data_IF_706238449555
#
_entry.id   IF_706238449555
#
_cell.length_a   1.000
_cell.length_b   1.000
_cell.length_c   1.000
_cell.angle_alpha   90.00
_cell.angle_beta   90.00
_cell.angle_gamma   90.00
#
_symmetry.space_group_name_H-M   'P 1'
#
loop_
_entity.id
_entity.type
_entity.pdbx_description
1 polymer ?
#
# COMPACT_ATOMS: atom_id res chain seq x y z
N UNK A 1 20.18 -2.12 7.26
CA UNK A 1 19.00 -3.23 7.21
C UNK A 1 17.94 -2.41 7.75
N UNK A 2 16.31 -1.74 6.86
CA UNK A 2 15.10 -1.13 7.35
C UNK A 2 14.33 -1.99 7.99
N UNK A 3 14.04 -1.62 9.18
CA UNK A 3 13.60 -2.55 10.17
C UNK A 3 11.77 -3.03 9.46
N UNK A 4 11.17 -4.21 9.92
CA UNK A 4 10.77 -4.80 9.52
C UNK A 4 9.01 -4.01 10.17
N UNK A 5 9.11 -3.32 10.64
CA UNK A 5 8.11 -2.41 11.62
C UNK A 5 7.85 -1.32 10.02
N UNK A 6 8.85 -0.96 9.91
CA UNK A 6 8.91 0.43 8.34
C UNK A 6 7.99 -0.42 7.09
N UNK A 7 8.44 -1.35 7.12
CA UNK A 7 7.58 -2.22 6.15
C UNK A 7 6.19 -2.65 6.20
N UNK A 8 5.48 -2.76 7.61
CA UNK A 8 4.62 -3.23 8.08
C UNK A 8 4.10 -1.73 7.94
N UNK A 9 4.47 -0.75 8.39
CA UNK A 9 3.60 0.50 8.13
C UNK A 9 3.57 0.98 6.93
N UNK A 10 4.39 0.56 5.85
CA UNK A 10 3.92 1.22 4.30
C UNK A 10 2.74 0.32 4.02
N UNK A 11 2.96 -0.42 4.31
CA UNK A 11 1.54 -1.94 3.67
C UNK A 11 0.38 -0.95 4.32
N UNK A 12 0.38 -0.94 5.98
CA UNK A 12 -0.97 -0.25 6.62
C UNK A 12 -1.31 0.80 5.94
N UNK A 13 -0.49 2.25 5.64
CA UNK A 13 -0.56 3.15 5.18
C UNK A 13 -1.17 3.18 3.93
N UNK A 14 -0.44 2.38 2.61
CA UNK A 14 -1.22 2.17 1.59
C UNK A 14 -2.64 1.31 1.70
N UNK A 15 -2.65 0.47 2.69
CA UNK A 15 -4.30 -0.05 2.73
C UNK A 15 -5.53 0.48 3.32
N UNK A 16 -4.80 1.30 4.26
CA UNK A 16 -6.13 2.76 4.57
C UNK A 16 -6.36 4.04 4.02
N UNK A 17 -5.09 4.21 2.83
CA UNK A 17 -5.33 5.30 1.54
C UNK A 17 -6.65 4.05 0.82
N UNK A 18 -6.36 3.00 0.24
CA UNK A 18 -7.22 2.78 -0.80
C UNK A 18 -8.46 2.19 0.15
N UNK A 19 -8.72 1.99 1.32
CA UNK A 19 -9.71 1.93 1.74
C UNK A 19 -10.82 3.31 2.24
N UNK A 20 -10.08 4.43 2.38
CA UNK A 20 -10.60 5.61 2.44
C UNK A 20 -11.12 5.99 1.10
N UNK A 21 -10.29 6.03 -0.04
CA UNK A 21 -10.78 5.87 -1.14
C UNK A 21 -11.93 5.21 -1.22
N UNK A 22 -12.36 3.99 -1.37
CA UNK A 22 -13.48 2.97 -1.56
C UNK A 22 -14.30 3.32 -0.71
N UNK A 23 -14.14 3.97 0.65
CA UNK A 23 -15.51 4.06 1.41
C UNK A 23 -15.81 5.69 0.72
N UNK A 24 -15.10 6.66 0.55
CA UNK A 24 -15.80 7.98 -0.14
C UNK A 24 -16.22 7.95 -1.23
N UNK A 25 -15.58 6.93 -2.33
CA UNK A 25 -16.47 6.81 -3.55
C UNK A 25 -17.60 5.95 -3.50
N UNK A 26 -17.96 5.11 -2.37
CA UNK A 26 -18.86 3.95 -2.07
C UNK A 26 -20.51 5.36 -1.22
N UNK A 27 -19.59 6.38 -0.81
CA UNK A 27 -20.42 7.19 -0.20
C UNK A 27 -20.91 8.70 -1.12
N UNK A 28 -20.46 8.12 -2.38
CA UNK A 28 -20.60 8.80 -3.15
C UNK A 28 -19.74 10.43 -3.30
N UNK A 29 -18.91 10.58 -2.18
CA UNK A 29 -18.63 12.04 -1.48
C UNK A 29 -17.62 12.46 -2.62
N UNK A 30 -18.44 13.98 -3.12
CA UNK A 30 -16.90 14.63 -3.96
C UNK A 30 -17.24 13.64 -5.16
N UNK A 31 -16.14 14.40 -6.17
CA UNK A 31 -16.25 13.35 -7.25
C UNK A 31 -15.18 11.82 -7.13
N UNK A 32 -15.06 11.07 -5.94
CA UNK A 32 -14.43 10.43 -5.73
C UNK A 32 -15.18 9.22 -6.47
N UNK A 33 -14.47 8.34 -7.29
CA UNK A 33 -14.69 7.07 -7.90
C UNK A 33 -15.63 7.69 -9.26
N UNK A 34 -15.56 9.03 -9.64
CA UNK A 34 -16.10 9.42 -11.21
C UNK A 34 -14.66 9.48 -12.06
N UNK A 35 -15.46 9.50 -13.34
CA UNK A 35 -14.17 9.01 -14.72
C UNK A 35 -13.46 10.18 -14.60
N UNK A 36 -13.84 11.56 -13.91
CA UNK A 36 -13.22 12.71 -13.93
C UNK A 36 -12.51 12.79 -12.77
N UNK A 37 -12.57 11.64 -11.63
CA UNK A 37 -11.53 11.73 -10.43
C UNK A 37 -10.34 11.89 -10.70
N UNK A 38 -9.38 12.35 -11.08
CA UNK A 38 -8.38 12.35 -11.52
C UNK A 38 -7.68 12.63 -10.01
N UNK A 39 -7.55 13.80 -9.26
CA UNK A 39 -7.17 13.75 -7.60
C UNK A 39 -7.50 12.27 -6.71
N UNK A 40 -8.74 11.57 -6.62
CA UNK A 40 -9.13 10.80 -6.13
C UNK A 40 -7.92 9.59 -6.94
N UNK A 41 -8.01 9.37 -8.06
CA UNK A 41 -7.17 8.10 -8.27
C UNK A 41 -5.67 8.69 -8.67
N UNK A 42 -4.77 9.09 -8.24
CA UNK A 42 -3.31 9.42 -8.05
C UNK A 42 -4.04 8.94 -6.12
N UNK A 43 -4.33 9.76 -5.59
CA UNK A 43 -4.73 8.89 -3.84
C UNK A 43 -4.82 7.41 -3.90
N UNK A 44 -5.31 6.48 -4.98
CA UNK A 44 -5.64 5.33 -5.33
C UNK A 44 -4.34 4.93 -5.70
N UNK A 45 -3.66 5.36 -6.36
CA UNK A 45 -2.42 4.75 -6.77
C UNK A 45 -1.37 4.72 -5.88
N UNK A 46 -0.95 5.27 -5.13
CA UNK A 46 -0.08 6.14 -4.23
C UNK A 46 -0.49 5.17 -3.46
N UNK A 47 -1.88 4.94 -2.96
CA UNK A 47 -2.38 3.75 -1.67
C UNK A 47 -1.86 2.10 -2.42
N UNK A 48 -1.62 2.08 -3.88
CA UNK A 48 -1.37 0.64 -4.11
C UNK A 48 0.08 0.18 -4.12
N UNK A 49 1.13 1.54 -4.49
CA UNK A 49 2.61 1.73 -4.52
C UNK A 49 2.94 1.31 -3.52
N UNK A 50 2.40 2.47 -2.01
CA UNK A 50 2.82 1.53 -0.97
C UNK A 50 2.48 0.65 -0.62
N UNK A 51 1.54 -0.38 -0.71
CA UNK A 51 1.35 -1.62 -0.29
C UNK A 51 2.64 -2.42 -0.68
N UNK A 52 2.49 -1.55 -2.27
CA UNK A 52 3.41 -2.89 -3.31
C UNK A 52 4.97 -3.36 -2.75
N UNK A 53 5.11 -2.07 -2.55
CA UNK A 53 6.38 -1.29 -1.88
C UNK A 53 7.23 -2.08 -1.03
N UNK A 54 5.81 -2.06 0.28
CA UNK A 54 5.69 -2.70 1.35
C UNK A 54 5.65 -3.94 1.67
N UNK A 55 5.18 -5.06 0.38
CA UNK A 55 5.00 -6.36 0.22
C UNK A 55 6.19 -6.92 -0.48
N UNK A 56 7.06 -6.55 -1.37
CA UNK A 56 8.03 -6.41 -1.97
C UNK A 56 9.64 -6.56 -0.51
N UNK A 57 9.67 -5.26 0.24
CA UNK A 57 10.71 -5.80 1.26
C UNK A 57 10.56 -6.00 2.19
N UNK A 58 9.28 -6.51 2.87
CA UNK A 58 9.14 -8.23 3.42
C UNK A 58 9.57 -9.10 2.81
N UNK A 59 8.50 -9.28 1.49
CA UNK A 59 9.25 -10.38 0.79
C UNK A 59 10.90 -10.89 0.59
N UNK A 60 11.72 -9.84 0.12
CA UNK A 60 13.04 -9.74 -0.07
C UNK A 60 13.79 -10.11 1.33
N UNK A 61 12.88 -9.83 2.64
CA UNK A 61 13.48 -9.62 3.82
C UNK A 61 13.11 -11.07 4.53
N UNK A 62 12.10 -11.72 3.86
CA UNK A 62 12.07 -12.83 4.16
C UNK A 62 12.66 -14.53 3.23
N UNK A 63 12.93 -13.57 2.43
CA UNK A 63 13.88 -14.63 1.21
C UNK A 63 15.36 -14.60 1.92
N UNK A 64 15.92 -13.44 2.12
CA UNK A 64 17.44 -13.36 2.91
C UNK A 64 16.97 -14.06 4.06
N UNK A 65 16.31 -13.97 5.26
CA UNK A 65 16.69 -14.96 6.42
C UNK A 65 15.85 -16.27 5.89
N UNK A 66 15.56 -16.79 5.16
CA UNK A 66 15.16 -18.04 4.73
C UNK A 66 16.90 -18.88 3.62
N UNK A 67 17.74 -17.99 3.10
CA UNK A 67 18.79 -18.20 2.66
C UNK A 67 19.82 -18.17 3.54
N UNK A 68 19.85 -17.65 4.90
CA UNK A 68 20.78 -17.92 6.12
C UNK A 68 20.56 -18.88 7.09
N UNK A 69 19.21 -19.34 6.65
CA UNK A 69 18.39 -20.73 7.14
C UNK A 69 19.51 -21.96 6.69
N UNK A 70 19.77 -21.42 5.33
CA UNK A 70 19.75 -23.03 4.61
C UNK A 70 21.60 -23.07 4.66
N UNK A 71 22.15 -22.11 5.14
CA UNK A 71 23.52 -22.28 5.19
C UNK A 71 23.74 -22.46 6.40
#
# INVERSE_FOLDING_TARGET
MVPRRVWLWLVGAGLVLVVAYRVLAGLRIGTFGAPTDIGGGFVLLVGYALVALGLVGLLARWLTAREARRR
#
